data_IF_207044482459
#
_entry.id   IF_207044482459
#
_cell.length_a   1.000
_cell.length_b   1.000
_cell.length_c   1.000
_cell.angle_alpha   90.00
_cell.angle_beta   90.00
_cell.angle_gamma   90.00
#
_symmetry.space_group_name_H-M   'P 1'
#
loop_
_entity.id
_entity.type
_entity.pdbx_description
1 polymer ?
#
# COMPACT_ATOMS: atom_id res chain seq x y z
N UNK A 1 -20.40 17.32 6.76
CA UNK A 1 -19.01 18.04 6.22
C UNK A 1 -18.11 17.64 7.32
N UNK A 2 -18.11 18.50 8.53
CA UNK A 2 -17.63 18.39 9.60
C UNK A 2 -17.04 16.96 10.04
N UNK A 3 -17.96 16.15 10.97
CA UNK A 3 -17.93 14.87 11.01
C UNK A 3 -16.92 13.77 9.90
N UNK A 4 -17.10 14.10 8.55
CA UNK A 4 -16.29 13.41 7.00
C UNK A 4 -14.90 13.72 8.08
N UNK A 5 -14.24 14.87 8.12
CA UNK A 5 -12.96 15.46 8.48
C UNK A 5 -12.76 14.65 10.01
N UNK A 6 -13.50 14.83 10.82
CA UNK A 6 -13.28 14.06 12.05
C UNK A 6 -12.89 13.21 11.81
N UNK A 7 -13.54 12.17 11.36
CA UNK A 7 -13.66 10.48 11.24
C UNK A 7 -12.03 10.09 10.56
N UNK A 8 -12.04 10.90 8.87
CA UNK A 8 -11.09 10.96 8.77
C UNK A 8 -9.55 11.17 9.48
N UNK A 9 -9.47 12.23 10.07
CA UNK A 9 -8.38 12.68 10.96
C UNK A 9 -8.12 11.39 11.99
N UNK A 10 -9.29 11.10 12.67
CA UNK A 10 -9.41 10.06 13.57
C UNK A 10 -8.79 8.97 12.92
N UNK A 11 -9.55 8.27 11.99
CA UNK A 11 -8.98 7.32 11.61
C UNK A 11 -7.16 6.98 11.28
N UNK A 12 -6.91 8.26 10.41
CA UNK A 12 -5.81 8.26 10.07
C UNK A 12 -4.66 8.01 11.48
N UNK A 13 -4.63 8.76 12.49
CA UNK A 13 -3.59 8.96 13.59
C UNK A 13 -4.13 7.40 14.52
N UNK A 14 -5.12 7.06 14.40
CA UNK A 14 -5.55 5.72 14.74
C UNK A 14 -4.73 4.76 14.09
N UNK A 15 -4.65 4.55 12.86
CA UNK A 15 -3.92 3.85 11.80
C UNK A 15 -2.57 3.92 11.86
N UNK A 16 -2.02 5.39 11.92
CA UNK A 16 -0.58 5.42 12.03
C UNK A 16 -0.24 5.09 13.55
N UNK A 17 -0.65 5.05 14.28
CA UNK A 17 -0.34 4.53 15.90
C UNK A 17 -0.02 3.29 15.96
N UNK A 18 -1.44 2.47 15.49
CA UNK A 18 -1.23 1.45 15.58
C UNK A 18 -0.06 0.37 14.89
N UNK A 19 0.27 0.98 13.56
CA UNK A 19 1.65 0.39 12.13
C UNK A 19 2.81 1.01 13.14
N UNK A 20 3.16 2.12 13.62
CA UNK A 20 4.52 2.89 14.66
C UNK A 20 4.32 1.21 15.24
N UNK A 21 3.60 0.77 16.51
CA UNK A 21 3.61 -0.03 17.52
C UNK A 21 3.71 -1.67 16.80
N UNK A 22 3.55 -1.67 15.78
CA UNK A 22 3.80 -2.76 15.15
C UNK A 22 4.76 -2.86 14.86
N UNK A 23 5.92 -1.95 14.75
CA UNK A 23 7.31 -1.59 14.18
C UNK A 23 7.76 -1.46 13.03
N UNK A 24 6.40 -0.91 12.31
CA UNK A 24 6.73 -0.05 10.46
C UNK A 24 7.08 1.76 10.61
N UNK A 25 8.07 1.89 10.39
CA UNK A 25 8.74 3.42 10.43
C UNK A 25 7.58 4.21 9.50
N UNK A 26 6.83 5.02 10.67
CA UNK A 26 6.64 6.69 10.32
C UNK A 26 7.67 8.02 9.65
N UNK A 27 6.88 8.18 8.43
CA UNK A 27 7.88 9.33 8.10
C UNK A 27 8.08 10.35 8.89
N UNK A 28 7.30 10.70 9.08
CA UNK A 28 6.86 11.98 10.29
C UNK A 28 6.21 11.42 11.20
N UNK A 29 7.13 10.93 12.78
CA UNK A 29 6.75 10.15 13.31
C UNK A 29 6.38 11.52 15.04
N UNK A 30 6.63 12.55 14.85
CA UNK A 30 6.21 13.71 15.54
C UNK A 30 4.88 14.42 14.99
N UNK A 31 4.58 14.10 14.08
CA UNK A 31 3.25 14.85 13.65
C UNK A 31 2.08 14.02 13.42
N UNK A 32 1.27 14.84 13.72
CA UNK A 32 -0.34 13.94 13.53
C UNK A 32 -0.78 14.19 11.99
N UNK A 33 -1.05 12.91 11.37
CA UNK A 33 -1.57 13.08 10.24
C UNK A 33 -3.08 13.96 10.19
N UNK A 34 -3.49 14.44 9.13
CA UNK A 34 -4.89 15.11 8.81
C UNK A 34 -5.96 13.95 8.19
N UNK A 35 -5.50 13.30 7.17
CA UNK A 35 -6.39 12.49 6.92
C UNK A 35 -5.37 11.19 6.32
N UNK A 36 -4.28 11.63 5.74
CA UNK A 36 -2.92 10.51 5.48
C UNK A 36 -2.06 11.15 6.03
N UNK A 37 -1.49 9.88 6.18
CA UNK A 37 0.30 9.75 6.71
C UNK A 37 1.25 8.47 5.70
N UNK A 38 2.33 9.01 5.32
CA UNK A 38 3.48 8.14 5.13
C UNK A 38 4.38 7.67 5.78
N UNK A 39 4.37 6.38 5.41
CA UNK A 39 5.43 5.22 6.35
C UNK A 39 6.35 5.17 5.16
N UNK A 40 7.87 4.73 5.80
CA UNK A 40 8.95 4.34 4.28
C UNK A 40 9.17 2.54 4.94
N UNK A 41 9.19 2.18 3.53
CA UNK A 41 9.71 1.16 4.14
C UNK A 41 11.16 0.58 3.73
N UNK A 42 11.86 1.34 3.85
CA UNK A 42 13.02 1.55 3.10
C UNK A 42 14.08 0.75 3.94
N UNK A 43 13.56 0.07 5.50
CA UNK A 43 14.78 -0.81 6.64
C UNK A 43 14.00 -2.03 5.91
N UNK A 44 12.64 -2.47 5.43
CA UNK A 44 12.37 -3.84 4.97
C UNK A 44 13.17 -4.15 3.29
N UNK A 45 13.09 -3.40 2.71
CA UNK A 45 13.52 -3.02 1.47
C UNK A 45 14.83 -3.75 1.19
N UNK A 46 16.06 -2.54 2.40
CA UNK A 46 17.41 -3.27 2.67
C UNK A 46 17.66 -4.76 3.09
N UNK A 47 16.85 -4.94 3.76
CA UNK A 47 17.01 -6.02 4.82
C UNK A 47 16.42 -7.64 4.24
N UNK A 48 15.24 -6.93 3.41
CA UNK A 48 14.49 -8.59 2.91
C UNK A 48 14.25 -8.58 1.33
N UNK A 49 15.11 -7.50 1.06
CA UNK A 49 15.51 -7.14 -0.66
C UNK A 49 13.99 -7.08 -1.24
N UNK A 50 12.84 -6.37 -0.96
CA UNK A 50 11.46 -5.91 -1.19
C UNK A 50 11.35 -4.69 -1.46
N UNK A 51 10.74 -4.33 -2.39
CA UNK A 51 10.15 -2.80 -2.65
C UNK A 51 8.71 -2.09 -2.09
N UNK A 52 8.82 -1.26 -1.87
CA UNK A 52 7.31 -0.71 -1.29
C UNK A 52 6.25 -1.01 -2.41
N UNK A 53 6.37 -1.16 -3.70
CA UNK A 53 5.23 -1.80 -4.86
C UNK A 53 4.93 -2.95 -4.48
N UNK A 54 6.45 -4.23 -4.09
CA UNK A 54 5.94 -5.49 -3.78
C UNK A 54 5.25 -5.43 -2.59
N UNK A 55 5.40 -4.51 -1.33
CA UNK A 55 4.66 -4.14 -0.12
C UNK A 55 3.20 -3.91 -0.67
N UNK A 56 3.00 -2.97 -1.61
CA UNK A 56 1.57 -2.64 -1.82
C UNK A 56 0.52 -3.62 -3.07
N UNK A 57 1.19 -4.39 -3.43
CA UNK A 57 0.26 -5.18 -4.33
C UNK A 57 0.15 -6.77 -3.31
N UNK A 58 0.94 -6.60 -2.25
CA UNK A 58 0.54 -8.04 -1.55
C UNK A 58 -1.04 -7.86 -0.19
N UNK A 59 -1.11 -6.56 -0.04
CA UNK A 59 -2.50 -6.28 0.77
C UNK A 59 -3.76 -6.64 -0.21
N UNK A 60 -3.38 -6.46 -1.63
CA UNK A 60 -4.80 -6.82 -2.81
C UNK A 60 -4.81 -8.12 -2.59
N UNK A 61 -4.33 -9.14 -2.37
CA UNK A 61 -4.66 -10.51 -1.93
C UNK A 61 -5.09 -10.75 -0.49
N UNK A 62 -5.26 -9.97 0.34
CA UNK A 62 -5.84 -9.60 1.91
C UNK A 62 -7.41 -9.28 1.82
N UNK A 63 -7.37 -8.74 0.51
CA UNK A 63 -9.08 -8.08 0.15
C UNK A 63 -8.59 -6.41 0.26
N UNK A 64 -7.41 -5.94 0.65
CA UNK A 64 -7.49 -4.82 0.62
C UNK A 64 -7.21 -3.70 -0.55
N UNK A 65 -7.67 -2.34 -0.48
CA UNK A 65 -6.81 -1.45 -1.34
C UNK A 65 -5.75 -0.82 -1.31
N UNK A 66 -4.52 -1.45 -2.78
CA UNK A 66 -3.70 -0.80 -2.07
C UNK A 66 -3.02 0.46 -2.22
N UNK A 67 -2.15 1.21 -1.31
CA UNK A 67 -1.64 1.91 -0.82
C UNK A 67 -0.93 2.86 -1.92
N UNK A 68 -1.24 4.54 -2.19
CA UNK A 68 -0.19 4.92 -3.41
C UNK A 68 1.53 4.77 -2.87
N UNK A 69 1.83 4.53 -4.00
CA UNK A 69 3.38 4.09 -3.90
C UNK A 69 4.49 5.19 -4.51
N UNK A 70 5.83 5.54 -3.52
CA UNK A 70 6.66 6.16 -4.19
C UNK A 70 6.26 8.19 -3.92
N UNK A 71 5.23 8.40 -3.60
CA UNK A 71 4.61 9.59 -3.29
C UNK A 71 4.26 9.70 -1.77
N UNK A 72 5.30 11.19 -0.99
CA UNK A 72 5.89 11.72 -1.40
C UNK A 72 7.23 11.32 -1.88
N UNK A 73 7.64 11.89 -3.29
CA UNK A 73 9.23 11.39 -3.61
C UNK A 73 10.39 11.45 -2.97
N UNK A 74 10.33 12.44 -1.73
CA UNK A 74 11.44 13.00 -0.89
C UNK A 74 11.29 11.51 -0.02
N UNK A 75 10.77 10.82 0.60
CA UNK A 75 10.47 9.53 1.00
C UNK A 75 10.93 8.24 0.47
N UNK A 76 12.37 7.58 0.69
CA UNK A 76 12.39 6.31 -0.27
C UNK A 76 11.35 5.16 0.04
N UNK A 77 11.31 4.55 -0.64
CA UNK A 77 10.33 3.39 0.05
C UNK A 77 8.86 3.52 0.43
N UNK A 78 8.37 4.72 -0.27
CA UNK A 78 6.92 5.11 0.54
C UNK A 78 5.89 4.58 0.31
N UNK A 79 4.90 4.34 1.05
CA UNK A 79 3.57 4.55 1.20
C UNK A 79 3.04 5.28 2.02
N UNK A 80 1.68 6.23 1.17
CA UNK A 80 0.81 7.06 1.63
C UNK A 80 -0.27 6.38 1.54
N UNK A 81 -0.62 6.20 3.32
CA UNK A 81 -1.82 5.50 3.50
C UNK A 81 -3.20 6.67 3.83
N UNK A 82 -4.23 6.42 3.36
CA UNK A 82 -5.58 7.16 3.39
C UNK A 82 -6.23 6.59 3.72
N UNK A 83 -6.59 5.89 5.40
CA UNK A 83 -8.18 5.68 5.55
C UNK A 83 -8.97 6.65 5.83
N UNK A 84 -10.41 6.33 4.53
CA UNK A 84 -11.16 7.07 4.84
C UNK A 84 -12.22 7.04 5.84
N UNK A 85 -13.09 7.94 6.30
CA UNK A 85 -13.79 8.11 6.89
C UNK A 85 -15.03 7.09 7.32
N UNK A 86 -14.91 6.76 5.92
CA UNK A 86 -15.72 5.17 5.96
C UNK A 86 -15.78 3.87 6.71
N UNK A 87 -14.13 3.63 6.93
CA UNK A 87 -13.40 2.52 7.71
C UNK A 87 -13.60 2.39 8.91
N UNK A 88 -14.36 1.08 8.99
CA UNK A 88 -14.32 0.92 10.07
C UNK A 88 -13.46 0.52 11.31
N UNK A 89 -13.42 0.27 12.77
CA UNK A 89 -12.38 -0.16 13.54
C UNK A 89 -11.99 -0.92 13.39
N UNK A 90 -12.99 -2.45 12.44
CA UNK A 90 -12.27 -3.74 12.47
C UNK A 90 -11.82 -3.98 11.01
N UNK A 91 -11.98 -2.73 10.12
CA UNK A 91 -11.64 -2.99 9.12
C UNK A 91 -10.20 -2.47 8.70
N UNK A 92 -9.95 -1.19 9.81
CA UNK A 92 -8.80 -0.78 9.98
C UNK A 92 -7.50 -1.79 10.89
N UNK A 93 -8.11 -2.14 11.84
CA UNK A 93 -7.66 -3.43 12.56
C UNK A 93 -7.14 -4.54 11.69
N UNK A 94 -8.10 -5.03 10.96
CA UNK A 94 -7.66 -5.91 9.53
C UNK A 94 -6.76 -5.76 8.55
N UNK A 95 -6.65 -4.30 8.78
CA UNK A 95 -5.52 -4.25 7.87
C UNK A 95 -3.88 -4.01 8.15
N UNK A 96 -4.36 -3.70 9.70
CA UNK A 96 -3.14 -3.56 10.11
C UNK A 96 -2.26 -5.04 10.42
N UNK A 97 -3.12 -5.85 10.90
CA UNK A 97 -3.17 -7.55 11.00
C UNK A 97 -2.69 -7.76 9.43
N UNK A 98 -3.08 -7.33 8.07
CA UNK A 98 -2.74 -8.11 6.94
C UNK A 98 -0.92 -7.55 6.79
N UNK A 99 -0.88 -5.75 7.22
CA UNK A 99 0.40 -5.44 7.31
C UNK A 99 1.63 -5.92 7.85
N UNK A 100 0.99 -6.58 9.03
CA UNK A 100 1.60 -7.14 9.94
C UNK A 100 2.29 -8.59 9.14
N UNK A 101 1.38 -9.71 8.73
CA UNK A 101 1.56 -11.14 8.16
C UNK A 101 2.32 -10.79 6.93
N UNK A 102 2.45 -9.62 5.78
CA UNK A 102 3.08 -9.30 4.67
C UNK A 102 4.38 -8.84 4.96
N UNK A 103 4.70 -8.11 6.64
CA UNK A 103 5.65 -7.80 6.70
C UNK A 103 6.54 -9.20 7.28
N UNK A 104 6.16 -10.60 8.24
CA UNK A 104 6.82 -11.97 8.03
C UNK A 104 6.48 -12.70 7.06
N UNK A 105 5.82 -12.27 5.81
CA UNK A 105 6.12 -12.90 4.52
C UNK A 105 7.19 -12.48 3.89
N UNK A 106 7.61 -11.03 4.08
CA UNK A 106 9.26 -10.14 3.45
C UNK A 106 9.81 -10.99 4.41
N UNK A 107 10.17 -11.50 5.14
CA UNK A 107 11.32 -12.08 5.73
C UNK A 107 11.31 -13.19 5.24
N UNK A 108 10.53 -14.28 5.42
CA UNK A 108 10.54 -15.32 5.26
C UNK A 108 10.04 -16.08 3.83
N UNK A 109 9.64 -15.62 2.89
CA UNK A 109 9.28 -15.77 1.82
C UNK A 109 8.94 -14.52 0.86
N UNK A 110 9.92 -13.71 0.60
CA UNK A 110 10.00 -12.52 -0.04
C UNK A 110 9.72 -12.70 -1.68
N UNK A 111 9.36 -14.09 -2.47
CA UNK A 111 9.06 -13.81 -3.85
C UNK A 111 7.82 -14.00 -4.03
N UNK A 112 6.93 -14.25 -2.85
CA UNK A 112 5.78 -13.99 -2.55
C UNK A 112 5.29 -12.99 -2.55
N UNK A 113 6.11 -11.75 -2.12
CA UNK A 113 5.54 -10.31 -2.80
C UNK A 113 6.17 -10.07 -4.00
N UNK A 114 6.85 -10.57 -4.40
CA UNK A 114 7.72 -9.91 -5.62
C UNK A 114 6.69 -10.20 -6.64
N UNK A 115 5.91 -11.61 -6.64
CA UNK A 115 4.78 -12.01 -7.60
C UNK A 115 3.35 -12.15 -7.24
N UNK A 116 3.18 -11.34 -5.92
CA UNK A 116 2.32 -10.52 -5.88
C UNK A 116 1.15 -9.43 -7.15
N UNK A 117 0.06 -9.58 -7.34
CA UNK A 117 -0.92 -10.21 -6.95
C UNK A 117 -1.39 -11.72 -6.75
N UNK A 118 -2.03 -12.81 -6.25
CA UNK A 118 -2.20 -13.68 -6.75
C UNK A 118 -3.40 -14.48 -6.80
N UNK A 119 -4.60 -13.79 -5.97
CA UNK A 119 -5.72 -13.50 -6.01
C UNK A 119 -6.77 -13.17 -7.02
N UNK A 120 -5.93 -12.43 -7.92
CA UNK A 120 -7.28 -11.45 -8.42
C UNK A 120 -6.77 -11.78 -9.70
N UNK A 121 -7.59 -11.76 -10.42
CA UNK A 121 -7.94 -12.07 -12.12
C UNK A 121 -6.58 -11.23 -13.15
N UNK A 122 -6.14 -10.16 -12.68
CA UNK A 122 -4.66 -9.55 -12.99
C UNK A 122 -3.99 -9.73 -12.03
N UNK A 123 -2.56 -10.55 -12.71
CA UNK A 123 -1.66 -10.16 -12.17
C UNK A 123 -0.59 -8.85 -12.25
N UNK A 124 0.95 -8.90 -11.88
CA UNK A 124 1.88 -7.52 -12.34
C UNK A 124 1.79 -7.20 -13.43
N UNK A 125 1.55 -5.72 -13.47
CA UNK A 125 1.58 -5.08 -14.77
C UNK A 125 3.17 -4.96 -15.35
N UNK A 126 3.43 -4.98 -16.37
CA UNK A 126 4.92 -4.65 -17.12
C UNK A 126 4.66 -3.19 -17.26
N UNK A 127 5.43 -2.65 -16.48
CA UNK A 127 5.61 -1.21 -16.01
C UNK A 127 6.18 -0.76 -17.72
N UNK A 128 7.73 -1.64 -17.96
CA UNK A 128 8.59 -0.95 -19.04
C UNK A 128 7.92 -1.32 -20.58
N UNK A 129 6.34 -2.46 -20.26
CA UNK A 129 6.01 -2.29 -21.77
C UNK A 129 5.19 -1.20 -22.07
N UNK A 130 4.10 -0.94 -20.99
CA UNK A 130 3.18 0.08 -20.80
C UNK A 130 3.92 1.42 -20.84
N UNK A 131 4.80 1.81 -21.10
CA UNK A 131 5.79 2.99 -21.45
C UNK A 131 6.16 2.95 -23.00
N UNK A 132 6.22 1.86 -23.05
CA UNK A 132 6.82 1.89 -24.76
C UNK A 132 5.64 1.18 -25.49
N UNK A 133 4.38 1.56 -25.10
CA UNK A 133 2.80 1.01 -25.77
C UNK A 133 2.35 2.25 -26.95
N UNK A 134 2.98 1.83 -27.75
CA UNK A 134 2.05 2.13 -29.28
C UNK A 134 0.63 2.42 -29.32
N UNK A 135 -0.35 2.95 -29.44
CA UNK A 135 -1.58 3.05 -29.06
C UNK A 135 -1.80 2.47 -31.06
N UNK A 136 -2.28 1.21 -30.99
CA UNK A 136 -2.98 0.64 -32.04
C UNK A 136 -3.49 1.08 -33.53
N UNK A 137 -3.11 1.90 -34.65
CA UNK A 137 -3.72 2.49 -35.14
C UNK A 137 -4.80 1.51 -36.18
N UNK A 138 -4.90 0.12 -35.85
CA UNK A 138 -5.96 -0.64 -36.81
C UNK A 138 -7.37 -0.36 -35.88
N UNK A 139 -8.44 -1.04 -36.80
CA UNK A 139 -9.32 -0.91 -36.26
C UNK A 139 -9.76 -1.76 -35.27
N UNK A 140 -10.70 -1.74 -33.99
CA UNK A 140 -10.82 -2.41 -32.54
C UNK A 140 -11.37 -3.55 -32.66
N UNK A 141 -10.67 -4.46 -33.17
CA UNK A 141 -11.24 -6.02 -33.33
C UNK A 141 -12.49 -6.00 -31.81
N UNK A 142 -13.53 -5.83 -32.31
CA UNK A 142 -14.67 -6.60 -31.19
C UNK A 142 -14.34 -7.86 -30.69
N UNK A 143 -13.99 -7.74 -29.18
CA UNK A 143 -14.65 -8.78 -28.29
C UNK A 143 -15.69 -9.60 -28.61
N UNK A 144 -15.65 -10.61 -29.33
CA UNK A 144 -16.78 -11.13 -28.83
C UNK A 144 -16.62 -12.50 -27.64
#
# INVERSE_FOLDING_TARGET
>A
MLRVAEYATLNANYLAARLKDAGFTLAYPDRRATHEFAITLAPEAKQFGVTAMDFAKRPLDYGFHAPTTYFPLLIPECLLIEPTETESIEAIDGFIDAMVAIREEAETEPELLKSAPHTLPVRRLDDVRRDNWTWPTGPLRSCR
#
